data_IF_473039382315
#
_entry.id   IF_473039382315
#
_cell.length_a   1.000
_cell.length_b   1.000
_cell.length_c   1.000
_cell.angle_alpha   90.00
_cell.angle_beta   90.00
_cell.angle_gamma   90.00
#
_symmetry.space_group_name_H-M   'P 1'
#
loop_
_entity.id
_entity.type
_entity.pdbx_description
1 polymer ?
#
# COMPACT_ATOMS: atom_id res chain seq x y z
N UNK A 1 -10.41 9.85 -74.72
CA UNK A 1 -10.83 10.67 -73.86
C UNK A 1 -11.53 10.04 -73.07
N UNK A 2 -11.15 9.55 -71.57
CA UNK A 2 -10.17 10.20 -70.65
C UNK A 2 -10.14 9.42 -69.36
N UNK A 3 -9.55 8.27 -69.20
CA UNK A 3 -8.98 8.24 -67.45
C UNK A 3 -10.33 8.23 -66.29
N UNK A 4 -9.79 7.65 -65.31
CA UNK A 4 -8.84 6.79 -64.41
C UNK A 4 -9.63 5.65 -63.18
N UNK A 5 -8.67 4.72 -63.08
CA UNK A 5 -8.67 4.02 -61.86
C UNK A 5 -8.23 4.80 -60.68
N UNK A 6 -8.68 4.42 -59.57
CA UNK A 6 -7.81 4.65 -58.75
C UNK A 6 -8.91 3.98 -57.14
N UNK A 7 -8.39 3.49 -56.31
CA UNK A 7 -8.54 2.91 -55.16
C UNK A 7 -8.25 4.12 -53.85
N UNK A 8 -9.59 3.90 -53.12
CA UNK A 8 -8.63 4.30 -51.71
C UNK A 8 -9.06 3.31 -50.51
N UNK A 9 -8.25 2.80 -50.08
CA UNK A 9 -8.24 2.24 -48.62
C UNK A 9 -7.80 3.63 -47.89
N UNK A 10 -8.23 3.28 -46.97
CA UNK A 10 -8.01 4.18 -45.90
C UNK A 10 -8.95 4.97 -44.71
N UNK A 11 -9.59 4.86 -43.75
CA UNK A 11 -8.54 4.35 -42.88
C UNK A 11 -9.93 3.63 -41.28
N UNK A 12 -9.96 2.42 -41.19
CA UNK A 12 -10.75 2.56 -39.73
C UNK A 12 -10.00 3.49 -38.88
N UNK A 13 -10.01 4.22 -38.30
CA UNK A 13 -9.63 5.29 -37.16
C UNK A 13 -10.46 4.54 -35.68
N UNK A 14 -10.05 3.41 -35.22
CA UNK A 14 -10.16 2.84 -34.09
C UNK A 14 -9.25 3.84 -32.96
N UNK A 15 -10.49 4.35 -32.25
CA UNK A 15 -10.11 5.49 -31.47
C UNK A 15 -9.76 4.64 -30.00
N UNK A 16 -8.56 4.02 -30.38
CA UNK A 16 -8.18 3.03 -28.92
C UNK A 16 -8.19 4.62 -27.86
N UNK A 17 -8.97 4.81 -27.10
CA UNK A 17 -9.32 5.21 -25.89
C UNK A 17 -8.41 4.57 -24.57
N UNK A 18 -7.26 4.61 -24.88
CA UNK A 18 -6.74 4.39 -23.46
C UNK A 18 -7.56 4.65 -21.97
N UNK A 19 -8.44 3.98 -22.11
CA UNK A 19 -8.75 4.23 -20.14
C UNK A 19 -8.22 4.14 -19.24
N UNK A 20 -8.46 5.45 -18.38
CA UNK A 20 -7.37 5.83 -17.45
C UNK A 20 -8.61 4.67 -16.09
N UNK A 21 -8.13 3.50 -16.04
CA UNK A 21 -9.07 2.69 -15.11
C UNK A 21 -9.06 2.91 -13.46
N UNK A 22 -10.59 3.29 -13.26
CA UNK A 22 -10.70 3.43 -11.27
C UNK A 22 -9.78 2.43 -10.96
N UNK A 23 -10.13 1.36 -11.29
CA UNK A 23 -10.59 0.13 -10.47
C UNK A 23 -8.57 -0.05 -9.35
N UNK A 24 -7.49 1.18 -9.71
CA UNK A 24 -6.61 0.76 -9.41
C UNK A 24 -6.22 1.41 -8.05
N UNK A 25 -7.07 2.47 -7.80
CA UNK A 25 -7.30 3.29 -7.06
C UNK A 25 -8.08 2.71 -5.87
N UNK A 26 -9.14 2.61 -5.89
CA UNK A 26 -10.22 1.51 -5.17
C UNK A 26 -8.78 0.62 -4.40
N UNK A 27 -8.53 -0.18 -4.96
CA UNK A 27 -7.32 -1.11 -4.54
C UNK A 27 -6.62 -0.77 -3.85
N UNK A 28 -6.08 0.24 -3.96
CA UNK A 28 -4.69 0.64 -3.16
C UNK A 28 -5.82 1.15 -1.86
N UNK A 29 -6.62 1.69 -1.66
CA UNK A 29 -7.38 2.40 -0.02
C UNK A 29 -7.62 1.17 0.19
N UNK A 30 -8.07 0.23 -0.08
CA UNK A 30 -9.02 -1.01 0.34
C UNK A 30 -7.28 -1.84 1.15
N UNK A 31 -6.40 -1.41 0.44
CA UNK A 31 -5.38 -2.14 0.73
C UNK A 31 -4.60 -1.30 2.00
N UNK A 32 -4.84 -0.07 2.05
CA UNK A 32 -4.03 0.95 3.03
C UNK A 32 -5.06 0.58 4.46
N UNK A 33 -6.73 0.22 3.90
CA UNK A 33 -7.80 0.57 5.12
C UNK A 33 -7.13 -0.90 5.69
N UNK A 34 -7.03 -2.22 4.92
CA UNK A 34 -6.69 -3.38 5.53
C UNK A 34 -4.85 -3.30 6.53
N UNK A 35 -4.43 -2.64 5.95
CA UNK A 35 -2.84 -2.29 6.77
C UNK A 35 -3.24 -1.34 7.92
N UNK A 36 -4.64 -0.71 8.08
CA UNK A 36 -4.61 0.27 9.05
C UNK A 36 -5.73 -0.98 10.02
N UNK A 37 -6.36 -1.95 9.86
CA UNK A 37 -6.96 -2.60 10.59
C UNK A 37 -5.78 -3.85 11.44
N UNK A 38 -4.66 -3.94 10.19
CA UNK A 38 -3.62 -5.17 10.87
C UNK A 38 -2.87 -4.21 12.10
N UNK A 39 -2.85 -2.63 11.98
CA UNK A 39 -2.04 -2.30 12.97
C UNK A 39 -3.18 -2.17 13.86
N UNK A 40 -4.64 -1.80 13.93
CA UNK A 40 -4.78 -1.65 15.14
C UNK A 40 -5.75 -2.38 16.05
N UNK A 41 -6.04 -3.89 15.25
CA UNK A 41 -6.59 -5.05 15.52
C UNK A 41 -6.20 -6.26 15.32
N UNK A 42 -5.77 -6.73 14.08
CA UNK A 42 -5.52 -8.00 13.89
C UNK A 42 -4.34 -8.90 13.79
N UNK A 43 -3.26 -7.84 14.19
CA UNK A 43 -1.76 -8.34 14.52
C UNK A 43 -1.61 -8.96 16.17
N UNK A 44 -1.35 -9.68 16.45
CA UNK A 44 -0.62 -10.22 17.79
C UNK A 44 0.63 -9.98 18.18
N UNK A 45 1.50 -9.52 19.55
CA UNK A 45 0.22 -8.32 19.72
C UNK A 45 0.08 -6.74 18.60
N UNK A 46 -1.08 -6.17 18.94
CA UNK A 46 -1.27 -4.89 18.20
C UNK A 46 -0.38 -4.11 18.52
N UNK A 47 0.16 -3.70 16.81
CA UNK A 47 1.48 -2.58 16.70
C UNK A 47 0.81 -1.58 17.18
N UNK A 48 0.05 -1.11 17.47
CA UNK A 48 -0.61 0.08 18.14
C UNK A 48 -0.42 0.06 19.86
N UNK A 49 -0.10 -0.86 20.46
CA UNK A 49 0.14 -1.45 21.42
C UNK A 49 1.90 -1.00 22.31
N UNK A 50 2.98 -1.23 21.09
CA UNK A 50 4.14 -0.71 20.58
C UNK A 50 4.42 0.29 20.23
N UNK A 51 3.98 1.09 19.19
CA UNK A 51 4.23 2.05 18.45
C UNK A 51 3.57 2.87 18.47
N UNK A 52 4.50 4.29 18.57
CA UNK A 52 3.72 5.43 17.86
C UNK A 52 3.24 5.32 16.81
N UNK A 53 1.91 5.72 16.06
CA UNK A 53 1.72 6.17 14.82
C UNK A 53 0.32 7.10 15.00
N UNK A 54 0.65 8.37 14.49
CA UNK A 54 -0.45 9.49 14.73
C UNK A 54 -1.74 9.32 13.59
N UNK A 55 -1.65 8.24 12.44
CA UNK A 55 -2.69 8.05 11.85
C UNK A 55 -3.74 7.14 12.45
N UNK A 56 -2.91 6.23 13.29
CA UNK A 56 -4.02 5.23 13.99
C UNK A 56 -3.67 5.97 15.35
N UNK A 57 -3.93 6.88 15.80
CA UNK A 57 -3.97 7.50 16.98
C UNK A 57 -3.34 6.72 18.15
N UNK A 58 -2.38 6.00 17.56
CA UNK A 58 -1.15 4.79 18.53
C UNK A 58 0.14 5.78 19.40
N UNK A 59 0.13 5.49 20.63
CA UNK A 59 1.28 6.10 21.56
C UNK A 59 1.67 5.32 22.20
N UNK A 60 2.27 4.13 21.31
CA UNK A 60 3.17 2.98 21.96
C UNK A 60 3.95 3.53 22.07
N UNK A 61 4.90 3.06 23.50
CA UNK A 61 6.77 3.75 23.64
C UNK A 61 7.29 2.34 23.65
N UNK A 62 7.17 0.94 23.53
CA UNK A 62 7.92 -0.11 23.47
C UNK A 62 8.89 0.48 22.31
N UNK A 63 8.25 0.52 21.02
CA UNK A 63 9.36 0.47 20.03
C UNK A 63 9.29 1.76 19.55
N UNK A 64 9.80 2.51 18.63
CA UNK A 64 10.24 3.85 18.08
C UNK A 64 9.08 3.85 17.71
N UNK A 65 8.96 5.87 17.35
CA UNK A 65 8.12 6.08 16.91
C UNK A 65 7.81 6.03 15.17
N UNK A 66 6.97 5.47 14.74
CA UNK A 66 7.01 5.77 13.42
C UNK A 66 6.91 6.55 12.56
N UNK A 67 6.17 7.89 13.09
CA UNK A 67 6.27 9.00 12.63
C UNK A 67 7.65 9.78 12.49
N UNK A 68 8.69 9.24 13.52
CA UNK A 68 9.46 9.96 13.59
C UNK A 68 11.03 8.66 12.59
N UNK A 69 10.38 7.62 12.58
CA UNK A 69 11.44 6.79 11.67
C UNK A 69 11.09 6.61 10.25
N UNK A 70 9.68 7.01 10.01
CA UNK A 70 9.27 6.97 8.48
C UNK A 70 9.95 5.54 7.78
N UNK A 71 9.70 4.95 8.03
CA UNK A 71 10.28 3.69 7.28
C UNK A 71 9.77 3.30 6.77
N UNK A 72 10.38 2.92 5.15
CA UNK A 72 9.71 2.10 3.73
C UNK A 72 8.64 1.29 3.89
N UNK A 73 8.67 0.77 3.23
CA UNK A 73 7.61 -0.56 3.41
C UNK A 73 8.27 -1.74 2.92
N UNK A 74 9.30 -2.30 2.80
CA UNK A 74 10.44 -3.56 2.42
C UNK A 74 11.25 -3.13 3.94
N UNK A 75 11.83 -1.94 4.63
CA UNK A 75 11.78 -1.90 6.12
C UNK A 75 11.01 -2.79 6.91
N UNK A 76 9.44 -2.17 6.87
CA UNK A 76 8.45 -2.90 7.47
C UNK A 76 7.86 -4.07 7.29
N UNK A 77 8.05 -4.64 5.92
CA UNK A 77 8.14 -6.22 5.72
C UNK A 77 8.73 -7.05 6.37
N UNK A 78 10.10 -6.53 6.38
CA UNK A 78 11.17 -7.28 6.86
C UNK A 78 11.01 -7.72 8.48
N UNK A 79 10.73 -6.12 9.12
CA UNK A 79 11.18 -6.32 10.28
C UNK A 79 10.03 -7.11 10.86
N UNK A 80 8.31 -6.71 10.43
CA UNK A 80 7.41 -7.98 10.83
C UNK A 80 7.23 -9.32 10.78
N UNK A 81 7.84 -9.46 9.20
CA UNK A 81 8.25 -10.92 9.07
C UNK A 81 9.89 -11.70 10.02
N UNK A 82 10.17 -11.09 10.18
CA UNK A 82 11.42 -11.68 11.29
C UNK A 82 11.61 -11.75 12.73
N UNK A 83 10.65 -10.16 12.79
CA UNK A 83 11.55 -9.77 14.05
C UNK A 83 12.81 -8.88 14.00
N UNK A 84 12.80 -7.68 15.37
CA UNK A 84 14.04 -7.21 15.01
C UNK A 84 14.04 -6.64 16.35
N UNK A 85 15.41 -7.26 17.40
CA UNK A 85 15.61 -6.95 18.72
C UNK A 85 14.35 -7.84 19.78
N UNK A 86 13.76 -6.54 20.70
CA UNK A 86 12.32 -7.42 21.14
C UNK A 86 11.30 -7.25 20.12
N UNK A 87 11.54 -6.99 19.26
CA UNK A 87 9.96 -7.05 18.30
C UNK A 87 9.80 -8.28 18.23
N UNK A 88 8.86 -8.98 18.33
CA UNK A 88 8.43 -10.17 17.82
C UNK A 88 8.36 -10.57 16.07
N UNK A 89 8.60 -11.88 15.40
CA UNK A 89 8.52 -12.18 14.57
C UNK A 89 6.73 -12.44 14.02
N UNK A 90 6.06 -12.27 13.31
CA UNK A 90 4.76 -12.41 12.72
C UNK A 90 4.35 -14.01 12.96
N UNK A 91 3.77 -14.10 13.38
CA UNK A 91 3.37 -15.91 13.34
C UNK A 91 1.84 -16.16 12.70
N UNK A 92 0.89 -14.94 13.05
CA UNK A 92 -0.70 -14.83 12.61
C UNK A 92 -1.13 -14.76 10.97
N UNK A 93 -0.35 -13.55 10.53
CA UNK A 93 -0.41 -12.84 9.12
C UNK A 93 0.25 -13.30 8.08
N UNK A 94 -0.33 -13.24 6.68
CA UNK A 94 -0.18 -13.88 5.37
C UNK A 94 0.60 -12.86 4.66
N UNK A 95 1.57 -12.99 4.64
CA UNK A 95 2.28 -12.26 2.95
C UNK A 95 1.57 -11.09 3.00
N UNK A 96 0.23 -11.36 2.45
CA UNK A 96 -0.36 -10.39 1.83
C UNK A 96 -0.83 -9.46 3.14
N UNK A 97 -1.16 -9.76 4.05
CA UNK A 97 -1.68 -8.64 5.40
C UNK A 97 0.06 -8.37 5.54
N UNK A 98 1.06 -8.96 5.90
CA UNK A 98 2.30 -8.21 5.88
C UNK A 98 2.59 -7.25 5.29
N UNK A 99 2.62 -7.53 3.93
CA UNK A 99 2.26 -6.01 2.58
C UNK A 99 1.12 -5.16 2.75
N UNK A 100 0.57 -5.27 3.55
CA UNK A 100 -1.01 -4.41 3.77
C UNK A 100 -0.22 -3.33 4.74
N UNK A 101 0.05 -3.77 5.87
CA UNK A 101 0.63 -2.91 6.73
C UNK A 101 1.81 -2.79 6.91
N UNK A 102 2.70 -2.98 5.62
CA UNK A 102 3.80 -2.26 5.11
C UNK A 102 3.72 -0.70 4.67
N UNK A 103 2.51 -1.32 3.65
CA UNK A 103 2.41 -0.31 2.98
C UNK A 103 1.57 0.90 3.35
N UNK A 104 1.01 0.34 4.49
CA UNK A 104 0.15 1.38 5.34
C UNK A 104 0.95 2.16 6.16
N UNK A 105 2.29 1.71 6.74
CA UNK A 105 3.09 2.35 7.75
C UNK A 105 3.57 3.45 7.24
N UNK A 106 4.31 2.80 6.03
CA UNK A 106 5.34 3.55 5.01
C UNK A 106 4.22 4.46 4.35
N UNK A 107 3.12 4.52 4.23
CA UNK A 107 2.20 5.69 3.45
C UNK A 107 2.11 6.78 4.32
N UNK A 108 1.50 6.44 5.82
CA UNK A 108 1.09 7.18 6.71
C UNK A 108 2.16 8.30 7.72
N UNK A 109 3.20 7.25 7.96
CA UNK A 109 4.20 7.84 9.35
C UNK A 109 4.78 9.26 8.61
N UNK A 110 3.89 9.89 9.64
CA UNK A 110 4.69 11.12 9.42
C UNK A 110 3.92 12.62 8.74
N UNK A 111 2.47 12.28 8.83
CA UNK A 111 1.69 12.73 7.81
C UNK A 111 0.91 13.39 8.42
N UNK A 112 0.09 12.92 9.47
CA UNK A 112 -0.85 13.43 10.65
C UNK A 112 -0.27 14.28 11.54
N UNK A 113 -1.37 15.44 11.83
CA UNK A 113 -0.31 16.69 13.04
C UNK A 113 -0.82 16.37 14.19
#
# INVERSE_FOLDING_TARGET
MTHASSRRIAAVLTCVTIGLSPRMASAEEDKLALGREIFLERSEPQCALCHTLADAEAVGEVGPNLDELKPDAERVNTAVTNGIGPMPANEILTDEEIEAVALYVSTVAGKAK
#
